data_IF_505582015040
#
_entry.id   IF_505582015040
#
_cell.length_a   1.000
_cell.length_b   1.000
_cell.length_c   1.000
_cell.angle_alpha   90.00
_cell.angle_beta   90.00
_cell.angle_gamma   90.00
#
_symmetry.space_group_name_H-M   'P 1'
#
loop_
_entity.id
_entity.type
_entity.pdbx_description
1 polymer ?
#
# COMPACT_ATOMS: atom_id res chain seq x y z
N UNK A 1 -20.04 -17.75 -24.33
CA UNK A 1 -18.78 -16.94 -25.01
C UNK A 1 -18.41 -15.40 -24.20
N UNK A 2 -17.20 -15.54 -23.68
CA UNK A 2 -16.65 -14.17 -23.51
C UNK A 2 -16.92 -13.27 -24.14
N UNK A 3 -17.82 -12.01 -24.17
CA UNK A 3 -17.69 -11.15 -25.45
C UNK A 3 -16.24 -10.34 -24.66
N UNK A 4 -15.75 -10.35 -26.50
CA UNK A 4 -14.63 -9.45 -26.75
C UNK A 4 -15.00 -8.24 -26.69
N UNK A 5 -15.28 -7.54 -25.32
CA UNK A 5 -15.36 -5.95 -24.72
C UNK A 5 -14.50 -5.32 -25.65
N UNK A 6 -14.42 -5.04 -27.11
CA UNK A 6 -13.44 -3.59 -27.54
C UNK A 6 -13.84 -2.60 -26.75
N UNK A 7 -12.62 -2.11 -26.11
CA UNK A 7 -12.58 -1.13 -25.91
C UNK A 7 -12.22 0.25 -26.82
N UNK A 8 -12.73 0.16 -27.96
CA UNK A 8 -12.50 1.12 -28.62
C UNK A 8 -13.29 1.87 -28.67
N UNK A 9 -14.59 2.31 -27.73
CA UNK A 9 -14.62 3.84 -27.04
C UNK A 9 -14.33 4.25 -26.20
N UNK A 10 -13.47 3.70 -25.59
CA UNK A 10 -12.75 4.42 -23.95
C UNK A 10 -12.12 5.79 -24.59
N UNK A 11 -12.98 6.62 -23.90
CA UNK A 11 -12.09 8.09 -23.55
C UNK A 11 -10.34 7.76 -23.20
N UNK A 12 -9.47 8.38 -24.32
CA UNK A 12 -8.38 8.55 -23.43
C UNK A 12 -8.10 10.41 -22.88
N UNK A 13 -7.64 10.28 -21.75
CA UNK A 13 -7.10 11.85 -21.05
C UNK A 13 -5.92 11.87 -21.25
N UNK A 14 -5.49 13.16 -21.45
CA UNK A 14 -4.21 13.76 -21.24
C UNK A 14 -3.85 13.71 -19.89
N UNK A 15 -2.06 14.14 -19.20
CA UNK A 15 -1.53 14.02 -18.06
C UNK A 15 -2.42 15.39 -17.90
N UNK A 16 -2.00 16.20 -19.08
CA UNK A 16 -1.83 17.74 -18.96
C UNK A 16 -3.61 18.35 -18.49
N UNK A 17 -4.62 17.70 -18.95
CA UNK A 17 -6.37 18.07 -18.85
C UNK A 17 -6.30 17.00 -17.69
N UNK A 18 -5.98 16.21 -17.23
CA UNK A 18 -6.15 15.60 -15.70
C UNK A 18 -5.84 16.41 -14.51
N UNK A 19 -4.29 16.38 -14.75
CA UNK A 19 -3.61 17.85 -14.19
C UNK A 19 -4.67 19.72 -13.91
N UNK A 20 -5.31 19.73 -14.94
CA UNK A 20 -6.22 20.69 -14.45
C UNK A 20 -7.44 20.75 -13.72
N UNK A 21 -8.44 19.78 -14.04
CA UNK A 21 -9.27 18.82 -13.69
C UNK A 21 -9.04 18.42 -12.26
N UNK A 22 -7.50 18.57 -11.97
CA UNK A 22 -7.54 18.07 -10.21
C UNK A 22 -7.01 19.10 -9.64
N UNK A 23 -6.71 20.39 -10.16
CA UNK A 23 -6.75 21.41 -9.58
C UNK A 23 -7.78 22.17 -9.27
N UNK A 24 -8.96 22.54 -10.09
CA UNK A 24 -10.35 22.55 -9.40
C UNK A 24 -11.19 22.04 -8.72
N UNK A 25 -11.20 22.38 -7.33
CA UNK A 25 -11.88 21.26 -6.44
C UNK A 25 -13.15 20.67 -7.02
N UNK A 26 -14.21 21.28 -7.71
CA UNK A 26 -15.18 20.85 -8.15
C UNK A 26 -15.63 19.52 -8.98
N UNK A 27 -14.05 20.12 -9.69
CA UNK A 27 -14.05 18.42 -10.84
C UNK A 27 -13.40 17.61 -9.84
N UNK A 28 -12.30 17.83 -9.09
CA UNK A 28 -11.68 16.89 -8.32
C UNK A 28 -12.55 15.71 -7.49
N UNK A 29 -13.65 17.07 -6.76
CA UNK A 29 -14.68 15.79 -6.01
C UNK A 29 -15.45 14.78 -7.10
N UNK A 30 -15.71 15.52 -8.30
CA UNK A 30 -16.88 14.48 -8.99
C UNK A 30 -15.89 13.37 -10.40
N UNK A 31 -14.39 13.33 -9.69
CA UNK A 31 -13.55 12.46 -10.48
C UNK A 31 -13.15 11.85 -10.01
N UNK A 32 -13.25 10.33 -9.96
CA UNK A 32 -12.98 9.48 -9.58
C UNK A 32 -11.39 8.75 -10.42
N UNK A 33 -10.44 8.68 -9.94
CA UNK A 33 -9.06 8.40 -9.82
C UNK A 33 -8.75 7.00 -9.24
N UNK A 34 -8.81 5.47 -10.58
CA UNK A 34 -8.54 4.60 -10.32
C UNK A 34 -7.19 4.11 -10.29
N UNK A 35 -6.12 3.56 -9.91
CA UNK A 35 -5.13 3.17 -10.05
C UNK A 35 -4.91 1.79 -9.94
N UNK A 36 -4.42 1.33 -11.04
CA UNK A 36 -4.28 0.29 -11.56
C UNK A 36 -2.55 -0.46 -11.35
N UNK A 37 -2.03 0.26 -11.14
CA UNK A 37 -0.54 -0.40 -10.95
C UNK A 37 -0.12 -1.40 -9.52
N UNK A 38 0.88 -2.02 -9.29
CA UNK A 38 0.63 -2.93 -8.24
C UNK A 38 0.90 -2.08 -6.84
N UNK A 39 0.56 -2.74 -6.00
CA UNK A 39 0.07 -1.90 -4.66
C UNK A 39 1.72 -1.43 -4.07
N UNK A 40 2.53 -2.11 -3.63
CA UNK A 40 3.49 -1.53 -3.78
C UNK A 40 3.81 -0.27 -4.74
N UNK A 41 4.20 -0.23 -6.06
CA UNK A 41 4.50 1.18 -6.97
C UNK A 41 2.98 2.32 -6.45
N UNK A 42 1.86 1.48 -6.09
CA UNK A 42 0.83 3.07 -5.28
C UNK A 42 1.77 3.77 -4.40
N UNK A 43 2.09 2.70 -3.38
CA UNK A 43 2.38 2.97 -1.91
C UNK A 43 3.90 3.95 -1.91
N UNK A 44 4.84 3.59 -3.19
CA UNK A 44 6.04 4.56 -3.19
C UNK A 44 5.61 5.79 -3.52
N UNK A 45 4.55 6.15 -4.52
CA UNK A 45 3.96 7.27 -5.30
C UNK A 45 2.97 7.40 -5.60
N UNK A 46 1.91 7.99 -5.37
CA UNK A 46 0.76 7.78 -6.82
C UNK A 46 0.23 9.22 -6.88
N UNK A 47 -1.21 9.40 -7.52
CA UNK A 47 -1.21 11.08 -7.47
C UNK A 47 -2.15 11.57 -6.34
N UNK A 48 -2.76 12.16 -5.54
CA UNK A 48 -2.93 12.52 -4.61
C UNK A 48 -4.20 11.88 -4.47
N UNK A 49 -5.41 11.76 -5.01
CA UNK A 49 -6.60 11.36 -4.93
C UNK A 49 -6.93 9.97 -5.69
N UNK A 50 -5.88 9.32 -6.70
CA UNK A 50 -6.04 8.31 -7.02
C UNK A 50 -6.74 6.95 -5.72
N UNK A 51 -7.00 6.23 -6.25
CA UNK A 51 -7.25 4.82 -5.28
C UNK A 51 -6.82 3.52 -5.62
N UNK A 52 -6.18 3.01 -5.39
CA UNK A 52 -5.18 1.61 -5.23
C UNK A 52 -6.65 0.76 -5.98
N UNK A 53 -6.25 -0.23 -7.01
CA UNK A 53 -7.25 -1.24 -7.26
C UNK A 53 -6.92 -1.98 -6.91
N UNK A 54 -7.48 -3.08 -6.35
CA UNK A 54 -6.63 -4.27 -5.53
C UNK A 54 -6.55 -5.21 -6.20
N UNK A 55 -5.62 -6.13 -7.10
CA UNK A 55 -5.55 -6.80 -8.25
C UNK A 55 -4.53 -8.05 -7.66
N UNK A 56 -5.48 -9.07 -7.52
CA UNK A 56 -4.46 -10.46 -7.56
C UNK A 56 -4.78 -11.82 -7.53
N UNK A 57 -4.08 -12.60 -7.49
CA UNK A 57 -4.39 -14.11 -8.91
C UNK A 57 -5.93 -14.23 -8.46
N UNK A 58 -6.42 -14.45 -6.99
CA UNK A 58 -7.93 -14.66 -7.29
C UNK A 58 -8.78 -13.52 -7.60
N UNK A 59 -8.54 -12.35 -7.46
CA UNK A 59 -9.15 -11.50 -8.33
C UNK A 59 -8.96 -11.57 -9.49
N UNK A 60 -8.06 -11.82 -10.31
CA UNK A 60 -8.09 -12.07 -12.00
C UNK A 60 -8.91 -13.21 -12.28
N UNK A 61 -8.93 -14.40 -12.07
CA UNK A 61 -10.52 -15.17 -11.79
C UNK A 61 -11.77 -15.17 -11.75
N UNK A 62 -11.71 -14.29 -11.37
CA UNK A 62 -13.39 -13.92 -10.83
C UNK A 62 -13.57 -12.41 -11.94
N UNK A 63 -12.66 -11.46 -12.19
CA UNK A 63 -12.94 -10.34 -13.35
C UNK A 63 -12.81 -10.73 -14.65
N UNK A 64 -12.75 -12.35 -14.62
CA UNK A 64 -12.99 -12.64 -15.82
C UNK A 64 -14.63 -13.71 -15.97
N UNK A 65 -15.31 -13.06 -15.52
CA UNK A 65 -16.44 -13.42 -15.47
C UNK A 65 -17.75 -12.21 -16.16
N UNK A 66 -18.58 -12.08 -15.36
CA UNK A 66 -19.34 -10.75 -15.90
C UNK A 66 -19.14 -9.35 -15.71
N UNK A 67 -19.20 -8.34 -16.31
CA UNK A 67 -18.53 -7.18 -16.29
C UNK A 67 -19.21 -6.51 -14.85
N UNK A 68 -20.08 -6.55 -14.09
CA UNK A 68 -20.68 -6.48 -12.67
C UNK A 68 -20.10 -7.11 -12.21
N UNK A 69 -19.75 -8.47 -12.01
CA UNK A 69 -18.62 -9.08 -11.04
C UNK A 69 -17.22 -8.86 -10.98
N UNK A 70 -16.72 -8.26 -12.34
CA UNK A 70 -15.52 -7.77 -12.11
C UNK A 70 -15.45 -6.23 -11.56
N UNK A 71 -16.51 -5.44 -11.97
CA UNK A 71 -16.32 -4.15 -11.36
C UNK A 71 -16.14 -4.21 -9.91
N UNK A 72 -17.16 -4.99 -9.08
CA UNK A 72 -17.40 -5.65 -8.04
C UNK A 72 -16.37 -5.96 -7.17
N UNK A 73 -15.31 -6.99 -8.11
CA UNK A 73 -14.10 -7.50 -7.67
C UNK A 73 -12.78 -6.20 -7.37
N UNK A 74 -12.92 -5.26 -8.45
CA UNK A 74 -11.99 -4.39 -8.57
C UNK A 74 -12.27 -3.25 -8.23
N UNK A 75 -13.38 -3.06 -7.80
CA UNK A 75 -13.93 -1.72 -6.88
C UNK A 75 -15.00 -1.90 -5.94
N UNK A 76 -14.31 -2.80 -4.82
CA UNK A 76 -15.37 -3.19 -3.77
C UNK A 76 -16.04 -2.32 -3.06
N UNK A 77 -15.38 -0.88 -2.86
CA UNK A 77 -16.38 0.22 -2.09
C UNK A 77 -17.74 -0.06 -2.53
N UNK A 78 -19.02 -0.12 -2.04
CA UNK A 78 -20.31 -0.48 -2.87
C UNK A 78 -21.11 0.50 -2.74
N UNK A 79 -20.39 1.88 -1.63
CA UNK A 79 -20.93 3.07 -1.94
C UNK A 79 -20.23 3.59 -3.54
N UNK A 80 -18.83 4.04 -3.43
CA UNK A 80 -18.57 4.16 -4.62
C UNK A 80 -19.10 3.82 -5.37
N UNK A 81 -19.21 2.71 -6.16
CA UNK A 81 -20.21 1.99 -7.27
C UNK A 81 -21.64 2.59 -7.18
N UNK A 82 -22.13 2.58 -6.04
CA UNK A 82 -23.50 3.18 -6.23
C UNK A 82 -23.73 4.83 -6.40
N UNK A 83 -22.43 5.69 -6.13
CA UNK A 83 -22.31 6.98 -6.59
C UNK A 83 -22.39 7.12 -7.84
N UNK A 84 -20.92 6.06 -8.79
CA UNK A 84 -20.98 5.60 -10.21
C UNK A 84 -22.26 5.56 -10.50
N UNK A 85 -23.45 4.85 -10.55
CA UNK A 85 -24.47 4.59 -11.18
C UNK A 85 -25.50 5.03 -11.26
N UNK A 86 -25.47 6.19 -9.89
CA UNK A 86 -26.49 7.72 -9.93
C UNK A 86 -25.79 8.19 -10.60
N UNK A 87 -24.61 8.70 -11.51
CA UNK A 87 -23.97 9.58 -12.21
C UNK A 87 -24.07 10.51 -11.24
N UNK A 88 -23.23 10.53 -10.45
CA UNK A 88 -22.99 11.57 -9.35
C UNK A 88 -21.57 11.93 -9.46
N UNK A 89 -20.49 11.25 -10.47
CA UNK A 89 -19.38 11.24 -10.64
C UNK A 89 -19.31 11.62 -12.21
N UNK A 90 -18.83 12.77 -12.66
CA UNK A 90 -18.86 12.95 -14.04
C UNK A 90 -17.48 12.29 -14.63
N UNK A 91 -16.72 11.43 -13.77
CA UNK A 91 -16.00 11.00 -15.07
C UNK A 91 -15.08 9.73 -13.68
N UNK A 92 -14.78 8.51 -14.26
CA UNK A 92 -13.95 7.64 -14.11
C UNK A 92 -12.96 7.32 -14.78
N UNK A 93 -11.46 7.63 -14.67
CA UNK A 93 -9.92 7.47 -14.59
C UNK A 93 -8.97 6.31 -14.28
N UNK A 94 -9.23 5.61 -15.29
CA UNK A 94 -8.57 4.52 -14.93
C UNK A 94 -6.86 4.94 -15.63
N UNK A 95 -5.77 4.45 -14.75
CA UNK A 95 -4.48 4.28 -14.86
C UNK A 95 -3.73 3.19 -14.48
N UNK A 96 -2.57 2.92 -15.49
CA UNK A 96 -1.90 1.85 -15.47
C UNK A 96 0.21 2.52 -15.06
N UNK A 97 0.98 2.00 -15.20
CA UNK A 97 2.49 2.43 -14.89
C UNK A 97 2.56 3.57 -15.77
N UNK A 98 2.37 3.28 -17.26
CA UNK A 98 3.27 3.43 -18.50
C UNK A 98 2.45 3.45 -20.06
N UNK A 99 1.35 2.74 -19.95
CA UNK A 99 1.03 2.56 -21.47
C UNK A 99 0.35 3.61 -21.99
N UNK A 100 0.86 4.12 -23.59
CA UNK A 100 0.99 5.31 -23.93
C UNK A 100 -0.74 5.25 -24.45
N UNK A 101 -1.48 4.55 -24.52
CA UNK A 101 -2.75 4.21 -25.00
C UNK A 101 -3.75 3.12 -24.34
N UNK A 102 -4.72 3.01 -24.75
CA UNK A 102 -5.79 1.83 -24.51
C UNK A 102 -5.41 0.79 -25.27
N UNK A 103 -4.76 0.83 -26.51
CA UNK A 103 -4.35 -0.27 -27.32
C UNK A 103 -3.38 -1.07 -26.84
N UNK A 104 -2.72 -0.58 -26.08
CA UNK A 104 -1.54 -0.89 -25.34
C UNK A 104 -1.52 -1.68 -24.43
N UNK A 105 -2.79 -1.57 -23.52
CA UNK A 105 -3.20 -2.25 -22.47
C UNK A 105 -2.66 -3.79 -22.45
N UNK A 106 -2.38 -4.62 -21.77
CA UNK A 106 -2.75 -5.94 -22.02
C UNK A 106 -3.80 -6.31 -21.74
N UNK A 107 -4.69 -7.36 -22.22
CA UNK A 107 -6.35 -7.54 -22.63
C UNK A 107 -6.80 -8.39 -20.90
N UNK A 108 -5.62 -8.96 -20.18
CA UNK A 108 -5.94 -9.91 -19.45
C UNK A 108 -5.39 -8.59 -18.05
N UNK A 109 -5.14 -7.49 -18.16
CA UNK A 109 -4.46 -6.94 -17.50
C UNK A 109 -5.95 -6.13 -16.62
N UNK A 110 -5.61 -5.39 -15.08
CA UNK A 110 -6.19 -5.13 -14.65
C UNK A 110 -7.05 -3.37 -14.79
N UNK A 111 -6.10 -3.08 -15.47
CA UNK A 111 -6.46 -1.64 -16.12
C UNK A 111 -7.78 -1.95 -17.44
N UNK A 112 -7.22 -2.91 -18.63
CA UNK A 112 -8.17 -3.25 -19.34
C UNK A 112 -9.03 -4.22 -18.78
N UNK A 113 -9.27 -4.60 -18.21
CA UNK A 113 -10.79 -5.66 -17.05
C UNK A 113 -11.58 -4.10 -16.38
N UNK A 114 -11.07 -3.17 -15.74
CA UNK A 114 -11.83 -2.90 -15.07
C UNK A 114 -12.31 -1.29 -16.26
N UNK A 115 -11.69 -1.01 -17.16
CA UNK A 115 -11.86 -0.10 -17.97
C UNK A 115 -13.54 -0.54 -19.06
N UNK A 116 -12.93 -1.96 -18.95
CA UNK A 116 -14.29 -2.92 -19.87
C UNK A 116 -15.36 -2.98 -18.85
N UNK A 117 -14.97 -3.51 -17.34
CA UNK A 117 -16.17 -3.24 -16.51
C UNK A 117 -16.70 -1.69 -16.85
N UNK A 118 -16.23 -0.45 -16.01
CA UNK A 118 -16.28 0.55 -15.98
C UNK A 118 -17.63 1.00 -17.24
N UNK A 119 -17.33 0.41 -18.39
CA UNK A 119 -17.57 0.98 -19.77
C UNK A 119 -19.01 0.52 -20.29
N UNK A 120 -19.33 -0.94 -19.78
CA UNK A 120 -20.27 -1.54 -19.93
C UNK A 120 -21.17 -1.21 -18.33
N UNK A 121 -20.90 -0.75 -17.24
CA UNK A 121 -22.35 -0.60 -15.99
C UNK A 121 -22.62 1.06 -16.15
N UNK A 122 -21.12 1.69 -16.97
CA UNK A 122 -21.49 3.07 -16.87
C UNK A 122 -22.82 3.32 -18.71
N UNK A 123 -22.60 2.42 -19.55
CA UNK A 123 -22.95 2.17 -20.48
C UNK A 123 -24.21 3.55 -20.29
N UNK A 124 -24.60 4.50 -21.29
CA UNK A 124 -25.39 5.70 -21.49
C UNK A 124 -26.23 6.22 -19.81
N UNK A 125 -24.82 6.41 -18.77
CA UNK A 125 -25.27 7.13 -18.12
C UNK A 125 -24.26 8.56 -18.13
N UNK A 126 -24.08 9.38 -17.38
CA UNK A 126 -23.69 10.66 -17.60
C UNK A 126 -22.07 10.46 -17.19
N UNK A 127 -21.32 9.60 -16.62
CA UNK A 127 -20.36 9.53 -16.28
C UNK A 127 -19.65 8.89 -16.98
N UNK A 128 -18.38 9.48 -17.26
CA UNK A 128 -17.52 9.13 -18.89
C UNK A 128 -16.75 8.60 -18.30
N UNK A 129 -16.12 7.39 -19.07
CA UNK A 129 -14.79 6.61 -18.81
C UNK A 129 -13.61 6.48 -19.44
N UNK A 130 -12.82 6.79 -18.85
CA UNK A 130 -11.35 7.49 -19.31
C UNK A 130 -10.20 6.29 -19.01
N UNK A 131 -9.14 6.38 -19.94
CA UNK A 131 -7.96 5.82 -19.73
C UNK A 131 -7.10 6.80 -19.74
N UNK A 132 -5.64 7.22 -18.72
CA UNK A 132 -4.96 8.03 -18.51
C UNK A 132 -3.91 7.49 -19.71
N UNK A 133 -3.59 8.64 -20.68
CA UNK A 133 -2.46 8.16 -21.86
C UNK A 133 -1.23 8.23 -20.96
N UNK A 134 -0.05 7.48 -20.83
CA UNK A 134 1.03 7.24 -20.44
C UNK A 134 1.15 7.06 -19.23
N UNK A 135 0.05 6.93 -18.39
CA UNK A 135 0.38 6.23 -17.11
C UNK A 135 0.85 7.18 -16.07
N UNK A 136 1.09 6.73 -14.96
CA UNK A 136 1.39 7.50 -14.08
C UNK A 136 3.12 8.25 -13.99
N UNK A 137 3.96 6.87 -14.72
CA UNK A 137 5.04 7.93 -15.11
C UNK A 137 5.09 9.28 -16.31
N UNK A 138 3.97 8.98 -16.82
CA UNK A 138 3.69 10.15 -17.83
C UNK A 138 3.36 11.72 -16.82
N UNK A 139 1.89 10.86 -16.02
CA UNK A 139 1.92 11.79 -15.33
C UNK A 139 2.44 12.85 -14.29
N UNK A 140 3.16 11.67 -13.45
CA UNK A 140 4.22 12.32 -12.70
C UNK A 140 5.03 13.07 -12.93
N UNK A 141 5.69 13.28 -14.04
CA UNK A 141 6.65 14.09 -15.23
C UNK A 141 5.84 15.30 -15.33
N UNK A 142 4.67 15.56 -15.90
CA UNK A 142 3.51 16.40 -15.78
C UNK A 142 3.33 17.34 -15.13
N UNK A 143 3.04 16.78 -13.59
CA UNK A 143 1.99 17.47 -12.86
C UNK A 143 2.77 16.80 -11.35
N UNK A 144 4.20 17.14 -10.94
CA UNK A 144 4.95 16.68 -10.22
C UNK A 144 4.04 16.89 -8.57
N UNK A 145 3.56 18.06 -8.41
CA UNK A 145 2.96 18.73 -7.68
C UNK A 145 1.49 18.03 -6.90
N UNK A 146 0.74 16.93 -7.91
CA UNK A 146 -0.08 16.55 -7.07
C UNK A 146 -0.28 14.95 -7.61
N UNK A 147 1.24 14.77 -7.04
CA UNK A 147 2.03 13.31 -6.74
C UNK A 147 1.66 13.48 -5.19
N UNK A 148 1.73 12.17 -4.36
CA UNK A 148 2.27 12.14 -2.89
C UNK A 148 3.78 11.62 -3.15
N UNK A 149 3.88 12.86 -1.80
CA UNK A 149 5.84 12.82 -1.40
C UNK A 149 6.33 10.65 -1.51
N UNK A 150 6.81 10.24 -1.73
CA UNK A 150 7.91 9.23 -1.66
C UNK A 150 7.73 9.57 -0.10
N UNK A 151 7.26 8.13 0.87
CA UNK A 151 8.01 8.65 1.98
C UNK A 151 9.55 8.75 2.77
N UNK A 152 9.71 10.06 3.29
CA UNK A 152 11.12 10.38 3.50
C UNK A 152 11.86 9.31 3.58
N UNK A 153 13.00 8.20 2.74
CA UNK A 153 13.80 7.92 3.19
C UNK A 153 14.40 7.91 4.70
N UNK A 154 14.74 7.67 5.87
CA UNK A 154 15.48 7.78 6.80
C UNK A 154 16.85 7.92 6.72
N UNK A 155 17.26 8.91 5.50
CA UNK A 155 18.52 9.72 5.71
C UNK A 155 18.92 10.41 6.44
N UNK A 156 19.82 10.52 7.32
CA UNK A 156 19.81 11.74 8.83
C UNK A 156 19.76 12.72 7.82
N UNK A 157 19.56 13.89 8.01
CA UNK A 157 19.60 15.04 7.18
C UNK A 157 20.59 16.06 7.14
N UNK A 158 21.39 15.66 6.19
CA UNK A 158 22.20 16.29 5.26
C UNK A 158 22.18 17.78 6.01
N UNK A 159 22.66 18.36 6.96
CA UNK A 159 22.75 19.74 7.78
C UNK A 159 21.62 20.11 9.01
N UNK A 160 21.33 18.94 9.56
CA UNK A 160 20.81 19.34 10.99
C UNK A 160 21.48 19.17 11.88
N UNK A 161 22.54 20.29 12.01
CA UNK A 161 23.25 20.55 12.49
C UNK A 161 23.26 21.13 14.22
N UNK A 162 21.75 21.11 14.30
CA UNK A 162 21.09 21.69 15.76
C UNK A 162 20.03 20.38 16.53
N UNK A 163 20.22 18.95 16.57
CA UNK A 163 19.47 17.88 16.43
C UNK A 163 20.47 16.81 17.15
N UNK A 164 20.49 16.82 19.07
CA UNK A 164 21.17 16.33 19.94
C UNK A 164 20.74 14.48 19.58
N UNK A 165 21.68 14.20 18.85
CA UNK A 165 22.16 13.33 18.04
C UNK A 165 22.65 12.25 19.57
N UNK A 166 21.94 11.36 19.85
CA UNK A 166 22.81 10.93 21.13
C UNK A 166 23.86 9.77 20.33
N UNK A 167 24.88 10.40 20.68
CA UNK A 167 26.01 9.02 19.97
C UNK A 167 26.42 7.60 20.15
N UNK A 168 25.25 7.38 21.65
CA UNK A 168 25.14 5.77 22.00
C UNK A 168 24.11 5.16 21.49
N UNK A 169 23.31 5.90 20.20
CA UNK A 169 21.93 5.08 19.78
C UNK A 169 22.78 5.10 18.22
N UNK A 170 22.70 3.72 17.85
CA UNK A 170 22.81 2.99 16.76
C UNK A 170 22.42 4.19 15.54
N UNK A 171 23.32 4.51 14.24
CA UNK A 171 22.76 5.39 13.15
C UNK A 171 21.31 5.38 12.72
N UNK A 172 21.05 4.13 12.31
CA UNK A 172 19.45 3.56 12.11
C UNK A 172 18.73 3.36 12.97
N UNK A 173 18.71 4.03 14.22
CA UNK A 173 17.83 4.64 14.93
C UNK A 173 17.95 6.22 15.60
N UNK A 174 18.42 7.18 14.51
CA UNK A 174 18.59 8.40 14.52
C UNK A 174 17.01 8.15 13.93
N UNK A 175 16.62 9.00 14.67
CA UNK A 175 14.45 9.44 14.08
C UNK A 175 13.79 8.51 14.73
N UNK A 176 12.79 8.88 13.68
CA UNK A 176 11.37 8.06 14.76
C UNK A 176 11.44 6.68 13.57
N UNK A 177 10.60 5.95 14.37
CA UNK A 177 9.77 4.85 13.54
C UNK A 177 9.42 4.80 11.80
N UNK A 178 10.10 3.71 10.99
CA UNK A 178 9.85 4.07 9.58
C UNK A 178 7.78 3.97 8.81
N UNK A 179 8.02 4.58 8.39
CA UNK A 179 6.14 4.52 8.05
C UNK A 179 6.20 3.28 6.90
N UNK A 180 5.66 2.13 6.86
CA UNK A 180 5.69 1.46 6.21
C UNK A 180 4.50 1.36 5.15
N UNK A 181 3.38 1.49 5.75
CA UNK A 181 1.92 2.10 5.27
C UNK A 181 1.59 2.86 6.08
N UNK A 182 0.35 4.25 5.71
CA UNK A 182 -0.26 4.95 6.89
C UNK A 182 -0.83 4.42 8.07
N UNK A 183 -0.83 3.06 8.57
CA UNK A 183 -1.11 2.70 9.88
C UNK A 183 -0.11 2.06 9.90
N UNK A 184 0.38 1.29 9.60
CA UNK A 184 2.00 0.27 9.79
C UNK A 184 3.50 1.35 9.73
N UNK A 185 4.22 1.14 11.12
CA UNK A 185 5.34 1.66 11.25
C UNK A 185 6.34 0.72 11.29
N UNK A 186 7.56 0.47 11.52
CA UNK A 186 8.65 -0.81 11.49
C UNK A 186 9.74 0.72 12.39
N UNK A 187 9.80 0.10 13.85
CA UNK A 187 10.93 0.51 14.66
C UNK A 187 12.03 -0.34 15.40
N UNK A 188 13.22 0.19 16.17
CA UNK A 188 13.61 -0.73 17.25
C UNK A 188 13.30 -0.48 18.49
N UNK A 189 13.63 -1.07 20.01
CA UNK A 189 13.08 -0.92 21.13
C UNK A 189 13.86 0.58 21.37
N UNK A 190 14.16 1.29 21.08
CA UNK A 190 14.73 3.12 21.46
C UNK A 190 13.59 3.73 20.82
N UNK A 191 12.88 3.46 19.39
CA UNK A 191 11.43 4.37 19.35
C UNK A 191 10.39 3.70 19.61
N UNK A 192 10.38 2.56 20.39
CA UNK A 192 9.16 2.02 20.86
C UNK A 192 9.36 2.44 22.65
N UNK A 193 10.57 3.57 23.02
CA UNK A 193 10.77 4.23 23.72
C UNK A 193 10.47 5.44 23.85
N UNK A 194 10.43 5.57 23.04
CA UNK A 194 10.17 7.49 22.73
C UNK A 194 8.43 7.60 22.46
N UNK A 195 7.82 8.04 23.74
CA UNK A 195 6.65 8.66 23.91
C UNK A 195 6.54 9.62 22.68
N UNK A 196 7.39 10.58 23.05
CA UNK A 196 6.97 11.75 22.14
C UNK A 196 7.13 11.53 20.34
N UNK A 197 7.80 10.60 20.13
CA UNK A 197 7.86 9.92 18.44
C UNK A 197 6.94 9.23 18.40
N UNK A 198 6.22 8.54 19.21
CA UNK A 198 5.10 7.66 19.09
C UNK A 198 3.60 8.65 18.65
N UNK A 199 4.06 9.59 19.55
CA UNK A 199 2.69 10.83 19.75
C UNK A 199 2.35 11.41 18.08
N UNK A 200 4.27 11.97 18.04
CA UNK A 200 4.01 12.54 16.87
C UNK A 200 3.81 11.58 15.22
N UNK A 201 4.34 10.11 15.33
CA UNK A 201 3.48 9.66 14.33
C UNK A 201 2.26 9.12 14.38
N UNK A 202 1.21 9.69 15.35
CA UNK A 202 0.11 9.31 15.69
C UNK A 202 -0.59 7.69 16.07
N UNK A 203 0.97 7.15 16.78
CA UNK A 203 0.56 5.75 17.19
C UNK A 203 -0.50 5.57 18.31
N UNK A 204 -0.99 4.45 17.84
CA UNK A 204 -2.01 4.13 18.99
C UNK A 204 -1.87 2.54 19.43
N UNK A 205 -1.26 1.87 18.51
CA UNK A 205 -0.79 0.81 19.20
C UNK A 205 0.50 -0.13 18.91
N UNK A 206 1.05 -0.75 19.52
CA UNK A 206 2.29 -1.32 19.55
C UNK A 206 2.18 -3.05 19.75
N UNK A 207 2.88 -3.63 18.91
CA UNK A 207 3.11 -4.55 18.49
C UNK A 207 4.77 -4.71 18.90
N UNK A 208 4.77 -5.72 19.93
CA UNK A 208 6.21 -6.21 20.40
C UNK A 208 6.56 -7.49 19.89
N UNK A 209 7.84 -7.52 19.69
CA UNK A 209 8.16 -8.49 18.45
C UNK A 209 9.30 -9.00 19.22
N UNK A 210 9.43 -9.30 20.63
CA UNK A 210 10.67 -10.04 21.59
C UNK A 210 9.87 -10.12 22.57
N UNK A 211 10.89 -11.24 22.97
CA UNK A 211 10.81 -11.77 24.45
C UNK A 211 11.64 -10.44 25.93
N UNK A 212 12.44 -9.80 25.04
CA UNK A 212 13.12 -9.12 26.15
C UNK A 212 13.23 -7.47 26.32
N UNK A 213 12.49 -7.24 25.14
CA UNK A 213 11.71 -5.33 25.10
C UNK A 213 10.61 -5.20 26.32
N UNK A 214 10.93 -4.56 27.02
CA UNK A 214 9.76 -3.76 27.71
C UNK A 214 8.64 -3.00 26.76
N UNK A 215 7.13 -3.01 27.29
CA UNK A 215 6.28 -2.16 26.84
C UNK A 215 6.57 -0.89 27.48
N UNK A 216 6.89 0.19 27.25
CA UNK A 216 7.31 1.62 28.15
C UNK A 216 5.97 2.41 28.18
N UNK A 217 5.28 2.06 27.75
CA UNK A 217 3.79 2.68 27.52
C UNK A 217 2.65 2.19 27.78
N UNK A 218 2.31 0.68 28.73
CA UNK A 218 0.98 0.54 29.43
C UNK A 218 -0.41 1.37 29.63
N UNK A 219 -1.53 1.42 28.79
CA UNK A 219 -2.25 2.46 29.87
C UNK A 219 -2.57 3.58 28.69
N UNK A 220 -1.16 3.44 27.80
CA UNK A 220 -1.43 4.76 26.63
C UNK A 220 -1.48 4.84 25.13
N UNK A 221 -0.80 3.21 24.92
CA UNK A 221 -1.01 2.41 23.95
C UNK A 221 -1.64 1.02 23.94
N UNK A 222 -2.35 0.62 23.12
CA UNK A 222 -3.15 -0.74 22.83
C UNK A 222 -2.19 -1.48 22.20
N UNK A 223 -1.26 -2.54 23.47
CA UNK A 223 -0.29 -3.19 23.41
C UNK A 223 -0.23 -5.14 22.72
N UNK A 224 0.26 -5.71 22.51
CA UNK A 224 0.89 -6.88 22.05
C UNK A 224 2.04 -7.42 21.79
N UNK A 225 1.92 -8.24 22.93
CA UNK A 225 3.34 -8.89 22.99
C UNK A 225 3.69 -10.57 22.25
N UNK A 226 4.61 -10.39 21.15
CA UNK A 226 4.85 -11.98 20.74
C UNK A 226 7.03 -11.79 20.82
N UNK A 227 6.63 -13.10 22.62
CA UNK A 227 7.57 -12.83 22.59
C UNK A 227 8.84 -14.14 21.76
N UNK A 228 9.42 -13.67 20.74
CA UNK A 228 10.13 -14.68 19.65
C UNK A 228 11.25 -14.02 20.24
N UNK A 229 12.68 -14.66 20.18
CA UNK A 229 13.73 -14.51 19.92
C UNK A 229 14.39 -14.91 18.86
N UNK A 230 15.42 -13.73 18.16
CA UNK A 230 16.06 -13.35 17.00
C UNK A 230 17.65 -15.02 16.32
N UNK A 231 16.79 -15.69 16.47
CA UNK A 231 17.89 -16.73 15.79
C UNK A 231 17.10 -17.79 15.25
N UNK A 232 17.76 -18.98 14.64
CA UNK A 232 17.42 -19.84 13.65
C UNK A 232 16.44 -20.95 13.94
N UNK A 233 16.41 -20.84 15.13
CA UNK A 233 15.23 -22.27 16.18
C UNK A 233 14.29 -22.14 16.04
N UNK A 234 13.93 -20.50 16.20
CA UNK A 234 12.35 -19.84 16.59
C UNK A 234 11.71 -20.23 15.34
N UNK A 235 10.76 -20.66 15.20
CA UNK A 235 9.28 -20.58 14.56
C UNK A 235 8.36 -19.66 14.65
N UNK A 236 8.78 -18.16 13.81
CA UNK A 236 8.39 -17.18 13.70
C UNK A 236 7.08 -17.34 12.56
N UNK A 237 7.01 -18.16 11.96
CA UNK A 237 5.39 -18.03 11.09
C UNK A 237 4.49 -18.71 11.95
N UNK A 238 4.03 -18.93 12.96
CA UNK A 238 3.34 -19.68 14.09
C UNK A 238 2.84 -18.20 14.59
N UNK A 239 3.03 -16.86 14.47
CA UNK A 239 2.76 -15.84 14.86
C UNK A 239 2.07 -14.83 13.90
N UNK A 240 2.00 -15.37 12.47
CA UNK A 240 2.15 -14.45 11.41
C UNK A 240 0.36 -14.19 11.09
N UNK A 241 -0.30 -15.34 11.72
CA UNK A 241 -1.63 -14.52 11.87
C UNK A 241 -2.30 -14.06 12.61
N UNK A 242 -1.59 -14.19 13.93
CA UNK A 242 -2.05 -13.52 14.98
C UNK A 242 -2.12 -12.23 15.12
N UNK A 243 -0.22 -11.79 14.16
CA UNK A 243 -0.08 -10.06 14.24
C UNK A 243 -0.37 -9.51 13.49
N UNK A 244 -0.95 -10.13 11.97
CA UNK A 244 -1.53 -9.19 10.76
C UNK A 244 -3.12 -9.61 11.73
N UNK A 245 -3.78 -10.36 12.40
CA UNK A 245 -5.18 -9.58 13.03
C UNK A 245 -4.97 -8.36 13.81
N UNK A 246 -3.74 -8.51 14.58
CA UNK A 246 -3.79 -7.32 15.34
C UNK A 246 -3.54 -5.81 14.82
N UNK A 247 -2.55 -6.10 13.27
CA UNK A 247 -2.69 -5.13 12.57
C UNK A 247 -3.67 -4.54 11.98
N UNK A 248 -4.72 -5.92 11.58
CA UNK A 248 -5.59 -5.29 10.76
C UNK A 248 -7.13 -4.79 11.88
N UNK A 249 -6.70 -4.85 12.63
CA UNK A 249 -7.54 -4.72 14.07
C UNK A 249 -7.56 -3.00 14.54
N UNK A 250 -6.01 -3.04 14.42
CA UNK A 250 -5.64 -1.51 13.93
C UNK A 250 -6.03 -0.57 13.12
N UNK A 251 -6.07 -0.99 11.89
CA UNK A 251 -6.23 -0.51 10.93
C UNK A 251 -7.34 -0.20 10.92
N UNK A 252 -8.44 -0.99 11.37
CA UNK A 252 -10.05 -1.25 10.94
C UNK A 252 -10.46 -0.26 11.63
N UNK A 253 -10.03 0.61 12.91
CA UNK A 253 -10.35 1.00 14.16
C UNK A 253 -9.73 2.68 13.87
N UNK A 254 -9.03 2.88 12.44
CA UNK A 254 -8.38 3.85 12.06
C UNK A 254 -6.93 4.55 12.73
N UNK A 255 -6.43 3.29 13.92
CA UNK A 255 -5.48 3.73 14.24
C UNK A 255 -4.06 3.59 13.43
N UNK A 256 -3.00 3.64 13.99
CA UNK A 256 -1.44 3.78 13.16
C UNK A 256 -1.25 2.69 14.12
N UNK A 257 0.21 1.35 14.58
CA UNK A 257 0.50 0.10 14.89
C UNK A 257 2.05 0.76 14.41
N UNK A 258 3.04 0.95 15.60
CA UNK A 258 4.29 0.51 15.55
C UNK A 258 4.10 -1.23 15.86
N UNK A 259 5.17 -1.62 14.68
CA UNK A 259 5.72 -3.05 15.09
C UNK A 259 7.55 -2.73 14.86
N UNK A 260 7.76 -3.40 16.48
CA UNK A 260 9.14 -3.22 16.97
C UNK A 260 9.66 -4.56 16.97
N UNK A 261 11.26 -4.80 17.11
CA UNK A 261 12.07 -5.93 18.48
C UNK A 261 12.36 -5.12 18.98
N UNK A 262 14.42 -5.89 19.27
CA UNK A 262 15.17 -4.98 19.76
C UNK A 262 16.13 -4.11 19.18
N UNK A 263 16.15 -4.59 17.80
CA UNK A 263 17.17 -3.66 16.76
C UNK A 263 16.19 -2.97 15.74
N UNK A 264 15.13 -3.35 15.32
CA UNK A 264 14.48 -3.42 14.81
C UNK A 264 14.94 -3.83 12.67
N UNK A 265 15.82 -5.32 12.80
CA UNK A 265 16.64 -5.45 11.93
C UNK A 265 15.52 -6.79 11.15
N UNK A 266 14.86 -7.59 12.13
CA UNK A 266 14.82 -8.90 11.91
C UNK A 266 13.26 -9.17 12.32
N UNK A 267 13.05 -9.56 13.38
CA UNK A 267 11.79 -9.86 14.09
C UNK A 267 10.92 -9.09 13.45
N UNK A 268 10.93 -7.64 13.56
CA UNK A 268 9.92 -6.80 13.35
C UNK A 268 9.74 -6.59 12.25
N UNK A 269 10.77 -6.56 11.49
CA UNK A 269 10.86 -6.66 9.75
C UNK A 269 10.40 -8.00 8.91
N UNK A 270 10.51 -9.08 9.50
CA UNK A 270 9.84 -9.95 8.93
C UNK A 270 7.96 -10.00 9.16
N UNK A 271 8.05 -9.54 10.74
CA UNK A 271 6.20 -9.53 10.60
C UNK A 271 5.61 -8.32 9.93
N UNK A 272 5.89 -6.93 9.54
CA UNK A 272 5.66 -6.41 8.29
C UNK A 272 6.14 -7.25 7.03
N UNK A 273 7.05 -7.97 7.01
CA UNK A 273 7.03 -8.15 5.49
C UNK A 273 5.84 -9.70 5.05
N UNK A 274 5.65 -10.36 6.41
CA UNK A 274 4.33 -11.12 6.46
C UNK A 274 3.40 -10.70 6.28
N UNK A 275 2.63 -9.24 6.56
CA UNK A 275 1.51 -8.49 6.88
C UNK A 275 1.88 -8.31 5.31
N UNK A 276 2.48 -7.61 4.25
CA UNK A 276 2.89 -7.12 3.21
C UNK A 276 1.70 -8.41 2.28
N UNK A 277 2.73 -9.68 2.55
CA UNK A 277 2.88 -10.93 1.68
C UNK A 277 1.05 -11.25 1.89
N UNK A 278 0.92 -11.50 3.21
CA UNK A 278 -0.60 -12.14 3.32
C UNK A 278 -1.73 -11.01 2.77
N UNK A 279 -1.39 -9.88 3.35
CA UNK A 279 -2.52 -8.91 3.37
C UNK A 279 -3.21 -7.89 2.17
N UNK A 280 -1.99 -8.23 1.03
CA UNK A 280 -1.75 -7.75 -0.03
C UNK A 280 -1.67 -8.28 -1.22
N UNK A 281 -1.20 -9.07 -1.35
CA UNK A 281 -0.71 -10.45 -1.74
C UNK A 281 0.54 -9.84 -2.89
N UNK A 282 1.21 -9.38 -2.13
CA UNK A 282 2.64 -8.98 -3.07
C UNK A 282 3.58 -10.17 -2.88
N UNK A 283 4.73 -10.59 -3.73
CA UNK A 283 5.98 -10.97 -3.75
C UNK A 283 7.15 -10.72 -2.36
N UNK A 284 7.55 -11.58 -2.18
CA UNK A 284 8.40 -11.45 -0.77
C UNK A 284 9.67 -10.66 -1.63
N UNK A 285 10.22 -10.11 -2.55
CA UNK A 285 11.14 -10.06 -2.87
C UNK A 285 10.38 -7.86 -3.25
N UNK A 286 9.26 -8.11 -4.07
CA UNK A 286 9.46 -7.03 -3.96
C UNK A 286 8.40 -5.94 -2.59
N UNK A 287 7.95 -6.79 -1.67
CA UNK A 287 8.04 -6.36 -0.16
C UNK A 287 9.32 -6.10 0.52
N UNK A 288 10.21 -6.65 0.18
CA UNK A 288 11.63 -6.49 0.90
C UNK A 288 12.26 -5.45 0.49
N UNK A 289 12.65 -5.44 -1.05
CA UNK A 289 12.68 -3.93 -1.49
C UNK A 289 11.95 -3.36 -1.06
N UNK A 290 10.65 -2.91 -1.24
CA UNK A 290 9.70 -1.93 -0.29
C UNK A 290 10.06 -1.17 1.01
N UNK A 291 10.37 -2.42 1.95
CA UNK A 291 10.31 -1.94 3.18
C UNK A 291 11.74 -1.42 3.40
N UNK A 292 12.79 -1.97 2.87
CA UNK A 292 14.47 -1.85 2.53
C UNK A 292 14.96 -0.26 2.36
N UNK A 293 13.79 -0.28 1.09
CA UNK A 293 13.98 1.43 0.83
C UNK A 293 13.76 2.14 1.71
N UNK A 294 12.80 2.02 2.72
CA UNK A 294 12.21 3.14 3.89
C UNK A 294 13.35 2.54 5.25
N UNK A 295 14.07 1.50 5.58
CA UNK A 295 14.56 0.96 6.52
C UNK A 295 15.45 0.13 5.80
N UNK A 296 17.04 0.55 5.42
CA UNK A 296 17.97 0.30 4.83
C UNK A 296 19.06 -1.11 5.80
N UNK A 297 18.45 -0.93 6.80
CA UNK A 297 18.75 -1.89 7.80
C UNK A 297 18.49 -3.18 7.80
N UNK A 298 17.40 -3.69 7.20
CA UNK A 298 16.46 -4.81 7.57
C UNK A 298 17.10 -5.71 7.09
N UNK A 299 17.17 -7.15 8.07
CA UNK A 299 18.23 -7.98 7.40
C UNK A 299 17.40 -9.10 8.54
N UNK A 300 16.00 -9.72 7.86
CA UNK A 300 15.81 -11.17 8.77
C UNK A 300 16.78 -12.20 8.62
N UNK A 301 17.04 -12.52 9.63
CA UNK A 301 17.67 -14.37 9.29
C UNK A 301 16.93 -14.88 8.39
N UNK A 302 18.59 -15.95 8.42
CA UNK A 302 18.22 -17.08 6.89
C UNK A 302 16.63 -18.10 7.24
N UNK A 303 16.70 -18.28 8.61
CA UNK A 303 15.41 -19.31 8.79
C UNK A 303 13.95 -18.50 8.97
N UNK A 304 13.98 -17.31 8.91
CA UNK A 304 12.51 -16.50 8.61
C UNK A 304 12.51 -15.87 7.04
N UNK A 305 13.52 -15.62 6.13
CA UNK A 305 13.52 -15.73 5.50
C UNK A 305 12.77 -17.23 4.48
N UNK A 306 13.41 -18.36 5.17
CA UNK A 306 12.56 -19.69 4.74
C UNK A 306 11.21 -19.64 5.16
N UNK A 307 10.82 -19.31 6.01
CA UNK A 307 9.46 -19.29 6.73
C UNK A 307 8.83 -18.27 5.59
N UNK A 308 9.23 -16.66 5.72
CA UNK A 308 8.17 -16.19 4.53
C UNK A 308 8.27 -16.43 3.23
N UNK A 309 9.06 -17.28 2.61
CA UNK A 309 8.99 -17.82 0.92
C UNK A 309 8.11 -19.18 1.38
N UNK A 310 7.75 -19.74 2.42
CA UNK A 310 6.81 -20.64 2.47
C UNK A 310 5.38 -20.07 2.42
N UNK A 311 5.56 -18.95 3.82
CA UNK A 311 4.14 -17.99 3.51
C UNK A 311 3.70 -17.60 1.89
N UNK A 312 4.69 -16.90 1.30
CA UNK A 312 4.34 -16.61 -0.05
C UNK A 312 3.98 -17.70 -1.15
N UNK A 313 4.07 -18.67 -1.07
CA UNK A 313 3.80 -19.97 -1.66
C UNK A 313 2.22 -20.35 -1.07
N UNK A 314 2.09 -20.37 0.21
CA UNK A 314 0.38 -20.35 0.47
C UNK A 314 -0.42 -19.62 0.22
N UNK A 315 0.71 -18.37 0.04
CA UNK A 315 -0.84 -16.98 -0.26
C UNK A 315 -0.79 -16.93 -1.34
N UNK A 316 0.15 -17.28 -2.72
CA UNK A 316 0.01 -16.78 -3.69
C UNK A 316 -0.41 -17.83 -4.64
N UNK A 317 0.31 -18.84 -3.94
CA UNK A 317 -0.26 -20.24 -5.34
C UNK A 317 -1.98 -20.61 -5.27
N UNK A 318 -2.70 -20.18 -3.97
CA UNK A 318 -3.94 -20.24 -3.47
C UNK A 318 -4.50 -19.22 -3.34
#
# INVERSE_FOLDING_TARGET
MPIAMGLETACELECAALGALLREPREAERTLLLDCRPFLAFCRSHVRAARPVPWNALLRRRARGTPAAALACLLPDRALRARLGRGELARAVVLDESSASVAELPPDGPAHLLLAALQHEMRGGPTTVCFLRGGFKSFQTYCPDLCSEAPAQALPPAGAENSNSDPRVPIYDQGGPVEILPYLYLGSCNHSSDLQGLQACGITAVLNVSASCPNHFEGLFHYKSIPVEDNQMVEISAWFQEAISFIDSVKNSGGRVLVHCQAGISRSATICLAYLIQSHRVRLDEAFDFVKQRRGVISPNFSFMGQLLQLETQVLCH
#
